data_IF_217381333179
#
_entry.id   IF_217381333179
#
_cell.length_a   1.000
_cell.length_b   1.000
_cell.length_c   1.000
_cell.angle_alpha   90.00
_cell.angle_beta   90.00
_cell.angle_gamma   90.00
#
_symmetry.space_group_name_H-M   'P 1'
#
loop_
_entity.id
_entity.type
_entity.pdbx_description
1 polymer ?
#
# COMPACT_ATOMS: atom_id res chain seq x y z
N UNK A 1 -2.87 -5.25 -23.31
CA UNK A 1 -3.72 -4.67 -23.34
C UNK A 1 -4.25 -4.37 -22.57
N UNK A 2 -4.94 -2.74 -22.53
CA UNK A 2 -4.27 -1.48 -22.85
C UNK A 2 -5.13 -0.81 -21.65
N UNK A 3 -4.40 -0.31 -21.10
CA UNK A 3 -4.79 1.38 -20.70
C UNK A 3 -3.62 2.72 -20.91
N UNK A 4 -3.58 3.69 -22.00
CA UNK A 4 -3.31 4.64 -21.96
C UNK A 4 -2.70 5.38 -21.45
N UNK A 5 -1.50 5.89 -20.68
CA UNK A 5 -1.14 7.17 -20.10
C UNK A 5 -0.50 8.01 -21.49
N UNK A 6 -1.19 8.76 -21.34
CA UNK A 6 -0.48 10.19 -22.33
C UNK A 6 -1.40 11.21 -21.64
N UNK A 7 -0.86 12.25 -20.62
CA UNK A 7 -1.25 13.48 -20.63
C UNK A 7 -0.30 14.25 -20.37
N UNK A 8 0.48 14.89 -21.21
CA UNK A 8 1.70 15.40 -21.35
C UNK A 8 0.89 17.11 -21.42
N UNK A 9 1.10 18.02 -21.29
CA UNK A 9 2.37 18.56 -20.48
C UNK A 9 1.33 20.07 -19.41
N UNK A 10 2.27 20.53 -18.65
CA UNK A 10 1.54 21.74 -17.85
C UNK A 10 2.89 21.55 -16.53
N UNK A 11 4.04 22.45 -16.40
CA UNK A 11 4.79 22.70 -15.24
C UNK A 11 4.45 23.97 -14.10
N UNK A 12 3.68 23.15 -13.48
CA UNK A 12 3.44 24.00 -12.14
C UNK A 12 4.41 23.54 -10.92
N UNK A 13 5.23 24.05 -10.11
CA UNK A 13 5.37 23.87 -8.91
C UNK A 13 4.73 23.95 -7.84
N UNK A 14 4.19 22.86 -7.68
CA UNK A 14 2.94 22.74 -6.14
C UNK A 14 2.93 21.68 -6.09
N UNK A 15 3.67 21.19 -4.75
CA UNK A 15 3.50 19.80 -4.09
C UNK A 15 2.45 19.40 -4.37
N UNK A 16 2.28 18.12 -4.77
CA UNK A 16 1.14 16.87 -4.38
C UNK A 16 -0.06 17.34 -4.83
N UNK A 17 -0.88 16.57 -5.49
CA UNK A 17 -2.48 15.95 -6.32
C UNK A 17 -3.33 16.74 -4.99
N UNK A 18 -2.87 17.79 -4.01
CA UNK A 18 -3.80 18.35 -3.18
C UNK A 18 -5.33 18.44 -3.79
N UNK A 19 -6.83 17.21 -3.28
CA UNK A 19 -7.66 17.13 -3.38
C UNK A 19 -8.42 18.43 -3.43
N UNK A 20 -8.65 19.77 -4.20
CA UNK A 20 -8.66 21.04 -3.99
C UNK A 20 -10.41 21.09 -4.17
N UNK A 21 -11.09 21.58 -3.12
CA UNK A 21 -13.11 21.58 -3.15
C UNK A 21 -13.22 22.90 -2.53
N UNK A 22 -14.55 23.35 -3.28
CA UNK A 22 -14.74 24.26 -2.79
C UNK A 22 -15.48 24.68 -0.95
N UNK A 23 -15.17 25.85 -0.40
CA UNK A 23 -15.13 26.09 0.71
C UNK A 23 -16.79 25.80 1.29
N UNK A 24 -16.76 24.85 2.32
CA UNK A 24 -18.11 25.00 3.26
C UNK A 24 -18.48 25.66 4.51
N UNK A 25 -19.52 26.14 4.96
CA UNK A 25 -19.63 26.31 6.42
C UNK A 25 -19.27 25.44 7.19
N UNK A 26 -17.89 25.46 8.53
CA UNK A 26 -18.01 24.32 8.76
C UNK A 26 -16.27 23.64 8.68
N UNK A 27 -15.80 24.18 7.38
CA UNK A 27 -14.15 23.99 7.07
C UNK A 27 -13.26 24.46 7.97
N UNK A 28 -12.50 24.31 8.10
CA UNK A 28 -10.99 24.73 8.46
C UNK A 28 -10.37 25.84 7.43
N UNK A 29 -11.09 26.85 8.51
CA UNK A 29 -10.04 28.27 7.51
C UNK A 29 -8.62 28.42 7.23
N UNK A 30 -7.96 28.35 8.04
CA UNK A 30 -6.43 27.70 7.91
C UNK A 30 -6.52 26.37 6.88
N UNK A 31 -7.19 25.75 6.59
CA UNK A 31 -7.04 24.71 5.03
C UNK A 31 -7.19 25.30 3.66
N UNK A 32 -7.25 26.76 3.65
CA UNK A 32 -7.65 27.63 2.70
C UNK A 32 -6.70 27.70 2.04
N UNK A 33 -6.68 27.26 0.32
CA UNK A 33 -5.43 27.42 -0.55
C UNK A 33 -5.75 28.80 -1.25
N UNK A 34 -5.05 30.07 -0.68
CA UNK A 34 -5.35 30.85 -1.17
C UNK A 34 -5.22 31.43 -2.68
N UNK A 35 -4.18 30.72 -3.51
CA UNK A 35 -4.11 30.59 -5.20
C UNK A 35 -4.78 30.12 -5.87
N UNK A 36 -5.52 28.77 -5.37
CA UNK A 36 -6.72 28.73 -5.98
C UNK A 36 -7.76 29.08 -5.92
N UNK A 37 -8.26 29.72 -5.04
CA UNK A 37 -8.62 31.11 -4.42
C UNK A 37 -9.28 32.18 -4.92
N UNK A 38 -7.63 32.83 -5.16
CA UNK A 38 -7.16 33.91 -5.95
C UNK A 38 -7.73 33.64 -7.48
N UNK A 39 -7.56 32.81 -8.00
CA UNK A 39 -7.41 32.15 -9.47
C UNK A 39 -9.13 32.02 -9.67
N UNK A 40 -10.18 31.48 -8.98
CA UNK A 40 -11.49 30.89 -9.06
C UNK A 40 -12.47 32.29 -8.94
N UNK A 41 -12.17 32.74 -7.74
CA UNK A 41 -13.19 33.89 -6.96
C UNK A 41 -13.71 33.41 -6.06
N UNK A 42 -13.70 31.81 -5.86
CA UNK A 42 -14.51 31.24 -5.16
C UNK A 42 -13.09 30.53 -3.61
N UNK A 43 -13.75 30.66 -2.70
CA UNK A 43 -12.88 30.34 -1.80
C UNK A 43 -12.51 28.76 -2.14
N UNK A 44 -11.24 27.86 -1.91
CA UNK A 44 -11.22 26.48 -2.01
C UNK A 44 -10.45 26.02 -0.80
N UNK A 45 -10.84 24.92 -0.29
CA UNK A 45 -10.33 24.03 1.07
C UNK A 45 -9.26 23.15 0.49
N UNK A 46 -8.07 23.01 0.68
CA UNK A 46 -7.36 21.75 0.22
C UNK A 46 -8.20 19.94 1.53
N UNK A 47 -8.77 19.39 0.65
CA UNK A 47 -8.97 17.86 1.20
C UNK A 47 -7.41 17.19 1.14
N UNK A 48 -7.14 16.79 2.52
CA UNK A 48 -6.27 15.81 3.29
C UNK A 48 -6.89 14.35 2.48
N UNK A 49 -6.79 13.80 1.72
CA UNK A 49 -6.40 12.36 2.02
C UNK A 49 -5.65 11.51 2.39
N UNK A 50 -5.47 10.83 3.90
CA UNK A 50 -5.18 10.69 4.29
C UNK A 50 -4.75 9.48 4.14
N UNK A 51 -3.64 9.63 3.48
CA UNK A 51 -2.79 7.86 3.67
C UNK A 51 -2.95 7.12 4.33
N UNK A 52 -4.01 6.20 4.28
CA UNK A 52 -4.03 4.87 5.49
C UNK A 52 -2.81 3.96 4.66
N UNK A 53 -1.55 3.74 5.59
CA UNK A 53 -0.86 2.13 5.54
C UNK A 53 -1.27 1.45 5.71
N UNK A 54 -1.92 0.48 5.04
CA UNK A 54 -2.42 -0.37 5.00
C UNK A 54 -1.36 -1.50 5.70
N UNK A 55 -1.60 -2.35 7.00
CA UNK A 55 -0.64 -3.17 7.48
C UNK A 55 -1.22 -4.87 6.96
N UNK A 56 -0.79 -5.43 6.42
CA UNK A 56 -0.87 -7.14 5.50
C UNK A 56 -0.21 -7.91 6.92
N UNK A 57 -0.97 -9.16 7.48
CA UNK A 57 -0.26 -10.08 8.40
C UNK A 57 -0.76 -11.21 7.36
N UNK A 58 0.42 -11.95 7.17
CA UNK A 58 0.51 -13.70 6.16
C UNK A 58 0.94 -14.40 7.52
N UNK A 59 -0.26 -15.96 7.82
CA UNK A 59 -0.22 -16.59 8.71
C UNK A 59 0.41 -17.71 8.32
N UNK A 60 1.41 -18.59 8.25
CA UNK A 60 1.84 -19.77 6.98
C UNK A 60 2.20 -21.31 8.44
N UNK A 61 0.86 -21.88 8.12
CA UNK A 61 1.70 -23.00 8.55
C UNK A 61 2.89 -23.45 7.69
N UNK A 62 3.55 -24.47 8.55
CA UNK A 62 5.19 -24.85 8.39
C UNK A 62 4.80 -25.93 9.15
N UNK A 63 3.81 -26.73 9.59
CA UNK A 63 3.22 -28.42 9.83
C UNK A 63 4.30 -29.51 9.46
N UNK A 64 4.36 -30.99 9.50
CA UNK A 64 4.58 -31.67 8.73
C UNK A 64 3.46 -32.19 7.62
N UNK A 65 2.08 -31.86 7.66
CA UNK A 65 1.71 -31.78 7.01
C UNK A 65 1.49 -31.04 5.74
N UNK A 66 2.54 -29.94 5.61
CA UNK A 66 2.57 -29.14 4.67
C UNK A 66 3.85 -29.88 3.83
N UNK A 67 4.77 -30.84 4.04
CA UNK A 67 5.35 -31.84 3.76
C UNK A 67 5.33 -33.10 2.61
N UNK A 68 3.75 -32.37 2.41
CA UNK A 68 3.11 -33.40 1.86
C UNK A 68 2.85 -33.06 0.25
N UNK A 69 3.34 -33.10 -0.72
CA UNK A 69 2.66 -32.87 -2.19
C UNK A 69 2.66 -34.05 -3.28
N UNK A 70 1.95 -33.86 -4.41
CA UNK A 70 2.48 -34.39 -5.80
C UNK A 70 4.17 -34.51 -6.22
N UNK A 71 4.04 -35.45 -7.02
CA UNK A 71 5.79 -35.56 -7.23
C UNK A 71 6.69 -34.20 -7.43
N UNK A 72 6.13 -33.56 -7.70
CA UNK A 72 6.99 -32.21 -8.37
C UNK A 72 6.89 -30.91 -7.26
N UNK A 73 6.41 -30.77 -6.91
CA UNK A 73 6.47 -29.89 -5.66
C UNK A 73 5.91 -30.28 -4.15
N UNK A 74 6.30 -29.84 -2.92
CA UNK A 74 5.69 -29.43 -2.08
C UNK A 74 4.61 -28.91 -1.48
N UNK A 75 3.58 -28.91 -0.36
CA UNK A 75 2.80 -27.47 -0.42
C UNK A 75 3.50 -26.68 0.44
N UNK A 76 4.55 -26.67 0.81
CA UNK A 76 5.81 -25.21 1.59
C UNK A 76 6.03 -25.16 0.10
N UNK A 77 6.87 -25.50 -0.92
CA UNK A 77 7.12 -24.34 -1.71
C UNK A 77 6.14 -23.34 -2.45
N UNK A 78 4.95 -24.10 -2.44
CA UNK A 78 3.71 -23.58 -3.22
C UNK A 78 3.08 -22.13 -1.61
N UNK A 79 3.36 -22.24 -0.88
CA UNK A 79 3.25 -21.37 0.18
C UNK A 79 4.46 -20.29 0.48
N UNK A 80 5.33 -20.83 0.36
CA UNK A 80 7.16 -19.50 -0.11
C UNK A 80 6.71 -18.88 -0.92
N UNK A 81 6.04 -19.25 -2.55
CA UNK A 81 5.84 -18.49 -3.78
C UNK A 81 4.54 -17.55 -3.47
N UNK A 82 3.66 -17.97 -2.59
CA UNK A 82 2.47 -16.89 -2.48
C UNK A 82 2.51 -16.10 -1.31
N UNK A 83 3.13 -16.17 -0.23
CA UNK A 83 3.99 -14.96 0.68
C UNK A 83 4.65 -14.60 -0.36
N UNK A 84 5.69 -14.19 -1.60
CA UNK A 84 6.29 -13.86 -2.30
C UNK A 84 5.77 -13.13 -3.03
N UNK A 85 4.51 -13.50 -3.49
CA UNK A 85 3.40 -12.73 -4.47
C UNK A 85 2.56 -11.83 -3.44
N UNK A 86 1.88 -12.39 -2.57
CA UNK A 86 1.35 -11.26 -1.85
C UNK A 86 2.12 -10.35 -0.86
N UNK A 87 3.40 -10.14 -0.48
CA UNK A 87 4.01 -9.56 -0.11
C UNK A 87 4.14 -8.36 -0.75
N UNK A 88 4.80 -8.85 -2.55
CA UNK A 88 5.13 -7.55 -3.13
C UNK A 88 3.62 -6.78 -3.15
N UNK A 89 2.58 -7.54 -3.68
CA UNK A 89 1.61 -6.75 -3.57
C UNK A 89 0.85 -5.89 -2.83
N UNK A 90 1.16 -5.84 -1.50
CA UNK A 90 1.26 -5.64 0.10
C UNK A 90 1.40 -3.78 -0.07
N UNK A 91 3.36 -4.31 -0.42
CA UNK A 91 3.82 -3.31 -0.80
C UNK A 91 4.04 -2.52 -1.59
N UNK A 92 3.53 -2.87 -2.83
CA UNK A 92 3.31 -1.95 -4.42
C UNK A 92 2.26 -0.72 -3.75
N UNK A 93 1.16 -0.84 -3.08
CA UNK A 93 0.27 -0.23 -1.96
C UNK A 93 0.61 1.01 -1.41
N UNK A 94 2.19 1.14 -0.81
CA UNK A 94 2.59 2.04 -0.01
C UNK A 94 2.05 0.95 1.78
N UNK A 95 1.49 -0.03 1.31
CA UNK A 95 1.21 -1.03 2.42
C UNK A 95 2.57 -1.41 3.26
N UNK A 96 2.24 -2.42 4.09
CA UNK A 96 3.60 -3.16 4.96
C UNK A 96 2.77 -4.46 5.38
N UNK A 97 3.64 -5.10 4.98
CA UNK A 97 3.74 -6.48 5.56
C UNK A 97 4.32 -7.42 6.51
N UNK A 98 3.74 -7.80 7.62
CA UNK A 98 4.46 -8.88 8.23
C UNK A 98 4.18 -10.88 8.31
N UNK A 99 4.75 -11.30 8.65
CA UNK A 99 4.80 -12.85 8.47
C UNK A 99 4.26 -13.36 10.53
N UNK A 100 3.68 -14.48 10.28
CA UNK A 100 3.96 -15.43 11.82
C UNK A 100 4.03 -17.01 10.71
N UNK A 101 5.06 -17.50 10.80
CA UNK A 101 5.05 -19.10 10.73
C UNK A 101 4.88 -19.89 11.93
N UNK A 102 3.71 -21.08 12.31
CA UNK A 102 3.53 -21.47 12.89
C UNK A 102 3.77 -23.54 12.82
N UNK A 103 3.63 -24.41 13.44
CA UNK A 103 3.91 -25.46 12.92
C UNK A 103 4.69 -26.15 13.27
N UNK A 104 5.88 -25.55 13.63
CA UNK A 104 7.37 -26.00 13.35
C UNK A 104 7.86 -26.28 14.79
N UNK A 105 9.38 -25.75 15.29
CA UNK A 105 10.27 -26.37 16.51
C UNK A 105 10.05 -25.07 17.21
N UNK A 106 9.55 -24.16 16.41
CA UNK A 106 9.25 -22.57 17.24
C UNK A 106 8.22 -21.36 15.90
N UNK A 107 7.83 -20.77 16.93
CA UNK A 107 7.14 -20.06 16.69
C UNK A 107 8.14 -18.60 15.90
N UNK A 108 8.16 -18.41 14.11
CA UNK A 108 8.82 -17.57 13.65
C UNK A 108 8.20 -16.35 13.33
N UNK A 109 8.46 -15.07 13.47
CA UNK A 109 7.45 -13.72 13.73
C UNK A 109 9.01 -12.87 13.00
N UNK A 110 8.05 -12.38 11.74
CA UNK A 110 8.70 -11.24 10.82
C UNK A 110 8.18 -10.04 10.81
N UNK A 111 8.14 -8.95 11.81
CA UNK A 111 7.83 -8.04 11.64
C UNK A 111 7.31 -7.36 11.06
N UNK A 112 6.26 -6.24 10.49
CA UNK A 112 5.97 -5.45 9.33
C UNK A 112 6.87 -4.87 8.55
N UNK A 113 7.31 -5.08 7.49
CA UNK A 113 7.87 -3.84 6.92
C UNK A 113 7.22 -3.27 5.67
N UNK A 114 7.65 -2.15 5.39
CA UNK A 114 7.62 -1.27 4.20
C UNK A 114 8.33 -0.80 3.49
N UNK A 115 8.10 -0.19 1.95
CA UNK A 115 9.28 0.06 1.09
C UNK A 115 10.31 -1.16 0.87
N UNK A 116 11.58 -0.92 0.08
CA UNK A 116 12.25 -1.98 -0.60
C UNK A 116 12.71 -3.26 -0.07
N UNK A 117 12.91 -3.07 1.85
CA UNK A 117 13.23 -3.74 2.71
C UNK A 117 11.95 -4.79 2.87
N UNK A 118 10.74 -4.47 2.07
CA UNK A 118 9.90 -5.76 2.86
C UNK A 118 9.56 -6.98 2.10
N UNK A 119 10.77 -7.19 1.37
CA UNK A 119 10.69 -8.71 0.69
C UNK A 119 11.14 -9.54 1.68
N UNK A 120 10.02 -11.16 1.91
CA UNK A 120 9.94 -11.38 2.90
C UNK A 120 10.53 -13.05 2.01
N UNK A 121 12.49 -12.79 1.82
CA UNK A 121 13.15 -13.63 0.89
C UNK A 121 13.79 -13.99 2.10
#
# INVERSE_FOLDING_TARGET
MAHGDHVAAGVGVGTELAQLRPYQPGDDIRRIDPNASARTGIPHVREEVPERQLTSWIVLDVSPSMAFGTADRLKSDVGAGLVDVIGRLAVRRGGRVGMLAFGGPALRLVPPRGGRGALLG
#
